data_IF_789996706314
#
_entry.id   IF_789996706314
#
_cell.length_a   1.000
_cell.length_b   1.000
_cell.length_c   1.000
_cell.angle_alpha   90.00
_cell.angle_beta   90.00
_cell.angle_gamma   90.00
#
_symmetry.space_group_name_H-M   'P 1'
#
loop_
_entity.id
_entity.type
_entity.pdbx_description
1 polymer ?
#
# COMPACT_ATOMS: atom_id res chain seq x y z
N UNK A 1 -15.31 21.60 -16.19
CA UNK A 1 -16.69 21.81 -15.04
C UNK A 1 -15.86 21.57 -13.59
N UNK A 2 -16.71 22.38 -13.02
CA UNK A 2 -16.52 23.00 -11.84
C UNK A 2 -16.96 21.70 -10.77
N UNK A 3 -16.46 21.36 -10.03
CA UNK A 3 -16.38 21.13 -8.51
C UNK A 3 -16.87 21.62 -7.30
N UNK A 4 -18.47 20.98 -7.72
CA UNK A 4 -19.29 21.93 -6.40
C UNK A 4 -19.07 21.39 -5.23
N UNK A 5 -18.66 22.50 -4.03
CA UNK A 5 -18.54 22.30 -2.86
C UNK A 5 -19.63 21.94 -1.67
N UNK A 6 -20.15 20.91 -1.08
CA UNK A 6 -21.27 21.28 -0.09
C UNK A 6 -21.19 22.14 0.67
N UNK A 7 -22.20 23.00 0.61
CA UNK A 7 -21.74 24.04 1.77
C UNK A 7 -22.77 23.53 3.34
N UNK A 8 -22.28 23.76 4.12
CA UNK A 8 -22.96 23.58 5.55
C UNK A 8 -24.00 24.56 5.95
N UNK A 9 -25.25 23.84 6.06
CA UNK A 9 -26.67 24.60 6.48
C UNK A 9 -27.17 23.90 7.68
N UNK A 10 -27.77 24.77 7.94
CA UNK A 10 -28.15 24.70 9.86
C UNK A 10 -29.19 23.75 10.75
N UNK A 11 -28.64 23.39 12.11
CA UNK A 11 -29.07 22.50 12.72
C UNK A 11 -30.54 23.30 13.02
N UNK A 12 -31.38 23.09 12.37
CA UNK A 12 -32.72 22.94 12.45
C UNK A 12 -33.64 21.20 13.19
N UNK A 13 -33.52 21.60 14.26
CA UNK A 13 -34.70 20.03 14.96
C UNK A 13 -35.57 19.78 14.29
N UNK A 14 -35.99 19.04 13.56
CA UNK A 14 -36.92 18.72 12.67
C UNK A 14 -38.50 18.63 13.66
N UNK A 15 -39.68 19.33 12.88
CA UNK A 15 -41.10 18.95 14.11
C UNK A 15 -41.16 17.90 14.47
N UNK A 16 -40.91 16.33 13.72
CA UNK A 16 -40.98 15.52 14.16
C UNK A 16 -39.79 15.03 14.95
N UNK A 17 -39.10 15.71 15.43
CA UNK A 17 -38.08 15.28 17.11
C UNK A 17 -39.25 15.74 18.30
N UNK A 18 -39.75 17.00 18.20
CA UNK A 18 -40.32 17.94 18.96
C UNK A 18 -41.91 16.89 19.29
N UNK A 19 -42.51 16.47 18.59
CA UNK A 19 -43.50 15.62 18.36
C UNK A 19 -43.24 14.52 19.26
N UNK A 20 -42.01 13.79 18.95
CA UNK A 20 -41.71 12.53 19.97
C UNK A 20 -41.25 12.90 21.51
N UNK A 21 -40.87 14.07 21.44
CA UNK A 21 -40.23 14.56 22.72
C UNK A 21 -41.38 15.15 23.54
N UNK A 22 -42.80 15.56 23.03
CA UNK A 22 -43.35 15.68 23.28
C UNK A 22 -44.71 14.23 24.23
N UNK A 23 -44.69 13.40 22.98
CA UNK A 23 -45.09 12.28 23.30
C UNK A 23 -44.10 11.09 24.21
N UNK A 24 -43.00 11.24 24.67
CA UNK A 24 -42.24 10.60 25.73
C UNK A 24 -41.80 11.46 26.12
N UNK A 25 -42.17 11.83 27.30
CA UNK A 25 -41.77 12.23 28.77
C UNK A 25 -40.38 11.82 29.26
N UNK A 26 -39.15 11.70 28.67
CA UNK A 26 -38.09 11.30 29.03
C UNK A 26 -37.76 12.62 29.89
N UNK A 27 -37.40 12.42 31.50
CA UNK A 27 -36.54 13.54 32.06
C UNK A 27 -35.04 13.22 31.27
N UNK A 28 -34.43 14.33 31.34
CA UNK A 28 -33.37 14.52 31.13
C UNK A 28 -32.45 13.41 32.11
N UNK A 29 -31.75 12.94 31.44
CA UNK A 29 -30.90 11.88 32.16
C UNK A 29 -29.50 12.46 31.36
N UNK A 30 -28.30 13.45 32.22
CA UNK A 30 -27.48 13.97 31.29
C UNK A 30 -25.89 12.35 31.40
N UNK A 31 -25.27 12.50 30.38
CA UNK A 31 -24.45 12.05 30.07
C UNK A 31 -23.90 10.41 30.28
N UNK A 32 -24.04 9.84 29.58
CA UNK A 32 -23.41 8.18 29.31
C UNK A 32 -22.36 8.23 27.97
N UNK A 33 -21.28 8.76 27.97
CA UNK A 33 -20.14 8.40 26.68
C UNK A 33 -20.37 7.33 25.80
N UNK A 34 -20.08 7.47 24.65
CA UNK A 34 -19.97 6.12 23.53
C UNK A 34 -19.27 4.89 24.41
N UNK A 35 -19.96 3.19 23.79
CA UNK A 35 -18.97 2.69 23.48
C UNK A 35 -19.69 1.96 22.68
N UNK A 36 -18.72 1.83 21.87
CA UNK A 36 -19.71 0.30 20.61
C UNK A 36 -18.94 -0.90 21.43
N UNK A 37 -19.97 -1.83 21.63
CA UNK A 37 -19.94 -2.78 22.13
C UNK A 37 -21.31 -3.84 21.85
N UNK A 38 -21.69 -4.86 21.20
CA UNK A 38 -22.42 -5.27 21.18
C UNK A 38 -22.53 -6.24 22.70
N UNK A 39 -23.31 -5.79 23.17
CA UNK A 39 -23.77 -6.87 24.62
C UNK A 39 -24.21 -7.29 24.66
N UNK A 40 -24.05 -8.86 24.43
CA UNK A 40 -24.62 -10.05 24.48
C UNK A 40 -25.25 -10.43 26.04
N UNK A 41 -26.51 -9.76 25.60
CA UNK A 41 -27.77 -9.96 27.29
C UNK A 41 -28.07 -11.60 27.22
N UNK A 42 -26.86 -12.49 27.50
CA UNK A 42 -27.29 -13.93 27.98
C UNK A 42 -27.71 -14.11 29.27
N UNK A 43 -28.76 -14.06 29.14
CA UNK A 43 -29.55 -14.52 30.52
C UNK A 43 -29.54 -15.88 30.82
N UNK A 44 -28.43 -16.32 31.39
CA UNK A 44 -28.78 -17.95 32.27
C UNK A 44 -29.66 -18.03 33.19
N UNK A 45 -31.04 -18.93 33.30
CA UNK A 45 -31.84 -19.20 34.32
C UNK A 45 -30.53 -19.64 35.13
N UNK A 46 -30.51 -19.12 36.70
CA UNK A 46 -30.60 -19.09 38.35
C UNK A 46 -31.74 -19.44 38.81
N UNK A 47 -32.46 -20.47 39.34
CA UNK A 47 -32.80 -21.03 40.22
C UNK A 47 -31.76 -21.13 41.16
N UNK A 48 -31.72 -20.35 42.72
CA UNK A 48 -31.14 -21.01 43.59
C UNK A 48 -31.95 -19.96 44.62
N UNK A 49 -32.92 -21.53 45.11
CA UNK A 49 -33.50 -21.46 46.34
C UNK A 49 -32.69 -21.08 47.63
N UNK A 50 -32.49 -20.33 48.47
CA UNK A 50 -32.14 -20.50 48.95
C UNK A 50 -33.07 -19.97 50.70
N UNK A 51 -33.47 -20.97 51.80
CA UNK A 51 -34.28 -21.11 52.44
C UNK A 51 -33.77 -20.01 54.29
N UNK A 52 -34.34 -20.35 55.26
CA UNK A 52 -34.27 -20.20 56.30
C UNK A 52 -33.68 -18.66 56.41
N UNK A 53 -33.99 -18.02 57.39
CA UNK A 53 -34.37 -18.25 59.07
C UNK A 53 -35.04 -17.45 59.85
N UNK A 54 -36.14 -18.20 61.19
CA UNK A 54 -36.90 -18.06 61.95
C UNK A 54 -36.34 -17.47 63.13
N UNK A 55 -37.62 -16.31 63.19
CA UNK A 55 -38.17 -16.29 64.77
C UNK A 55 -38.37 -14.82 64.91
N UNK A 56 -39.14 -14.91 65.70
CA UNK A 56 -40.58 -14.23 66.57
C UNK A 56 -41.63 -14.60 66.77
N UNK A 57 -42.04 -14.99 67.95
CA UNK A 57 -42.79 -15.28 68.92
C UNK A 57 -44.50 -15.27 68.29
N UNK A 58 -45.10 -15.91 68.81
CA UNK A 58 -46.45 -16.28 69.10
C UNK A 58 -47.45 -15.10 69.73
N UNK A 59 -48.72 -14.63 68.14
CA UNK A 59 -50.08 -14.33 68.82
C UNK A 59 -50.61 -14.96 67.67
N UNK A 60 -51.99 -15.30 68.00
CA UNK A 60 -52.84 -15.97 66.92
C UNK A 60 -53.64 -14.64 66.37
N UNK A 61 -53.58 -13.69 65.75
CA UNK A 61 -54.47 -13.48 64.88
C UNK A 61 -54.24 -12.76 63.65
N UNK A 62 -55.79 -12.83 62.89
CA UNK A 62 -55.82 -12.87 61.64
C UNK A 62 -54.68 -13.30 59.74
N UNK A 63 -54.46 -14.53 60.18
CA UNK A 63 -54.20 -15.47 58.90
C UNK A 63 -54.33 -14.95 57.63
N UNK A 64 -56.11 -14.52 57.24
CA UNK A 64 -56.22 -14.65 55.78
C UNK A 64 -56.38 -13.33 55.47
N UNK A 65 -55.89 -11.82 55.77
CA UNK A 65 -56.42 -10.87 55.12
C UNK A 65 -54.40 -10.59 54.30
N UNK A 66 -53.18 -11.26 55.12
CA UNK A 66 -51.75 -10.78 54.75
C UNK A 66 -51.68 -12.13 53.57
N UNK A 67 -52.31 -12.82 53.13
CA UNK A 67 -52.28 -13.93 51.79
C UNK A 67 -53.03 -13.60 51.20
N UNK A 68 -53.77 -12.93 51.15
CA UNK A 68 -54.99 -12.34 49.86
C UNK A 68 -54.51 -10.82 49.26
N UNK A 69 -53.37 -10.03 50.40
CA UNK A 69 -52.75 -8.67 49.94
C UNK A 69 -51.35 -9.29 49.01
N UNK A 70 -50.82 -10.44 49.90
CA UNK A 70 -49.71 -10.98 48.93
C UNK A 70 -49.94 -11.49 47.61
N UNK A 71 -51.12 -12.40 47.36
CA UNK A 71 -51.64 -12.79 45.90
C UNK A 71 -51.96 -11.90 45.40
N UNK A 72 -52.49 -10.70 45.31
CA UNK A 72 -53.33 -9.44 44.52
C UNK A 72 -51.91 -8.96 44.11
N UNK A 73 -50.96 -9.01 44.94
CA UNK A 73 -49.77 -7.76 44.27
C UNK A 73 -48.58 -8.92 43.37
N UNK A 74 -48.58 -10.06 43.80
CA UNK A 74 -48.29 -10.86 42.75
C UNK A 74 -48.68 -11.51 41.73
N UNK A 75 -49.92 -11.37 41.42
CA UNK A 75 -51.47 -11.28 40.20
C UNK A 75 -50.50 -9.89 39.55
N UNK A 76 -50.94 -8.81 40.34
CA UNK A 76 -50.48 -7.60 39.68
C UNK A 76 -48.74 -7.30 38.71
N UNK A 77 -48.20 -7.98 39.57
CA UNK A 77 -46.93 -8.25 39.15
C UNK A 77 -46.86 -9.39 38.13
N UNK A 78 -47.19 -10.11 37.53
CA UNK A 78 -47.38 -10.97 36.15
C UNK A 78 -48.03 -10.54 35.31
N UNK A 79 -49.31 -9.84 36.07
CA UNK A 79 -49.63 -8.83 34.43
C UNK A 79 -49.02 -7.93 34.19
N UNK A 80 -48.08 -7.25 34.95
CA UNK A 80 -47.18 -6.26 34.28
C UNK A 80 -46.66 -6.75 33.79
N UNK A 81 -45.81 -8.24 33.57
CA UNK A 81 -45.03 -8.64 33.11
C UNK A 81 -45.13 -9.20 31.83
N UNK A 82 -46.38 -9.55 32.10
CA UNK A 82 -47.16 -9.67 30.40
C UNK A 82 -46.91 -8.31 29.56
N UNK A 83 -47.57 -7.75 30.63
CA UNK A 83 -47.61 -6.23 29.37
C UNK A 83 -46.22 -5.82 28.64
N UNK A 84 -45.32 -5.76 29.93
CA UNK A 84 -43.64 -5.68 29.32
C UNK A 84 -42.88 -6.50 28.21
N UNK A 85 -43.78 -7.99 28.23
CA UNK A 85 -43.32 -8.70 26.88
C UNK A 85 -43.38 -8.23 25.91
N UNK A 86 -45.22 -8.48 25.90
CA UNK A 86 -45.83 -7.61 24.71
C UNK A 86 -45.52 -6.20 24.33
N UNK A 87 -45.00 -5.75 25.05
CA UNK A 87 -44.65 -4.39 24.65
C UNK A 87 -43.25 -4.17 23.50
N UNK A 88 -42.06 -5.40 24.23
CA UNK A 88 -40.73 -5.29 23.76
C UNK A 88 -40.84 -6.48 22.57
N UNK A 89 -41.92 -7.25 22.42
CA UNK A 89 -42.22 -8.50 20.93
C UNK A 89 -43.04 -7.36 19.93
N UNK A 90 -43.67 -6.35 20.45
CA UNK A 90 -44.47 -5.70 19.17
C UNK A 90 -43.23 -4.15 18.70
N UNK A 91 -42.21 -3.99 19.78
CA UNK A 91 -41.02 -2.98 19.29
C UNK A 91 -40.23 -3.99 18.84
N UNK A 92 -40.12 -4.99 18.67
CA UNK A 92 -39.36 -6.04 18.04
C UNK A 92 -40.03 -6.24 16.24
N UNK A 93 -41.23 -6.67 16.91
CA UNK A 93 -41.54 -6.96 14.92
C UNK A 93 -41.85 -5.64 14.08
N UNK A 94 -42.09 -4.23 14.90
CA UNK A 94 -41.85 -3.02 13.84
C UNK A 94 -40.19 -2.93 13.71
N UNK A 95 -39.30 -2.96 14.45
CA UNK A 95 -37.94 -3.07 13.78
C UNK A 95 -37.68 -3.76 12.75
N UNK A 96 -37.90 -5.39 12.81
CA UNK A 96 -38.18 -6.45 11.92
C UNK A 96 -38.96 -6.03 10.47
N UNK A 97 -40.23 -5.15 10.64
CA UNK A 97 -40.65 -4.22 9.52
C UNK A 97 -40.20 -3.68 9.08
N UNK A 98 -39.34 -2.76 9.73
CA UNK A 98 -38.75 -1.93 8.79
C UNK A 98 -37.87 -2.07 8.51
N UNK A 99 -36.83 -3.32 9.06
CA UNK A 99 -35.76 -3.65 8.08
C UNK A 99 -36.10 -4.62 6.65
N UNK A 100 -37.75 -5.31 6.97
CA UNK A 100 -37.87 -5.78 5.56
C UNK A 100 -38.41 -4.14 4.66
N UNK A 101 -38.79 -3.20 5.10
CA UNK A 101 -39.09 -1.88 4.44
C UNK A 101 -37.88 -1.74 3.59
N UNK A 102 -36.36 -1.62 4.25
CA UNK A 102 -35.33 -1.29 3.78
C UNK A 102 -34.63 -2.35 3.00
N UNK A 103 -35.32 -3.48 3.32
CA UNK A 103 -34.52 -4.38 1.98
C UNK A 103 -35.39 -4.45 0.53
N UNK A 104 -36.61 -3.74 0.63
CA UNK A 104 -37.71 -3.83 -0.46
C UNK A 104 -37.15 -2.36 -0.90
N UNK A 105 -36.71 -1.54 -0.86
CA UNK A 105 -35.87 -0.16 -1.77
C UNK A 105 -35.22 -0.48 -2.49
N UNK A 106 -34.69 -1.74 -2.37
CA UNK A 106 -33.02 -2.14 -3.25
C UNK A 106 -33.04 -3.52 -3.14
N UNK A 107 -33.54 -4.46 -4.94
CA UNK A 107 -33.95 -3.83 -5.62
C UNK A 107 -35.89 -3.27 -5.44
N UNK A 108 -36.06 -2.07 -5.86
CA UNK A 108 -37.52 -1.46 -5.11
C UNK A 108 -38.50 -2.48 -5.86
N UNK A 109 -39.49 -2.47 -4.70
CA UNK A 109 -41.08 -3.57 -4.96
C UNK A 109 -41.87 -2.68 -3.92
N UNK A 110 -42.72 -2.06 -4.77
CA UNK A 110 -43.95 -1.28 -4.60
C UNK A 110 -44.38 -1.90 -3.30
N UNK A 111 -45.42 -3.39 -3.44
CA UNK A 111 -45.70 -4.32 -3.17
C UNK A 111 -45.14 -4.59 -1.63
N UNK A 112 -43.63 -5.29 -1.87
CA UNK A 112 -43.24 -5.41 -0.71
C UNK A 112 -43.01 -3.87 0.59
N UNK A 113 -43.22 -3.16 -0.10
CA UNK A 113 -42.80 -1.32 1.00
C UNK A 113 -43.88 -1.63 1.21
N UNK A 114 -45.26 -1.76 0.76
CA UNK A 114 -46.26 -1.29 1.13
C UNK A 114 -46.88 -2.57 2.47
N UNK A 115 -46.42 -3.47 2.50
CA UNK A 115 -46.57 -4.64 2.95
C UNK A 115 -45.82 -4.45 4.27
N UNK A 116 -45.03 -4.04 4.19
CA UNK A 116 -43.63 -3.67 5.54
C UNK A 116 -44.57 -2.47 6.02
N UNK A 117 -44.76 -1.63 5.21
CA UNK A 117 -45.56 -0.13 5.47
C UNK A 117 -47.03 -0.65 6.68
N UNK A 118 -47.77 -1.02 6.25
CA UNK A 118 -48.80 -1.62 6.55
C UNK A 118 -48.80 -2.73 8.12
N UNK A 119 -47.71 -3.48 8.02
CA UNK A 119 -47.06 -4.52 9.10
C UNK A 119 -46.47 -3.28 10.32
N UNK A 120 -45.99 -1.99 10.01
CA UNK A 120 -45.58 -1.02 10.85
C UNK A 120 -46.94 -0.03 11.89
N UNK A 121 -47.80 0.08 10.81
CA UNK A 121 -49.06 0.32 10.87
C UNK A 121 -49.77 -0.16 12.04
N UNK A 122 -50.10 -1.70 11.56
CA UNK A 122 -50.34 -2.51 12.46
C UNK A 122 -50.15 -2.72 14.18
N UNK A 123 -48.80 -2.97 14.48
CA UNK A 123 -47.72 -3.22 15.11
C UNK A 123 -47.88 -1.51 15.90
N UNK A 124 -47.99 -0.43 15.32
CA UNK A 124 -48.29 1.07 16.09
C UNK A 124 -49.75 0.46 16.54
N UNK A 125 -50.73 0.43 15.85
CA UNK A 125 -51.94 0.33 16.78
C UNK A 125 -52.18 -0.67 17.65
N UNK A 126 -51.60 -1.59 17.17
CA UNK A 126 -51.68 -2.63 19.07
C UNK A 126 -51.43 -1.81 19.85
N UNK A 127 -50.21 -1.54 19.57
CA UNK A 127 -49.25 -0.76 21.07
C UNK A 127 -50.23 0.49 21.61
N UNK A 128 -51.16 1.46 20.51
CA UNK A 128 -51.41 2.38 20.99
C UNK A 128 -52.66 1.62 22.11
N UNK A 129 -53.03 0.49 21.32
CA UNK A 129 -54.47 0.30 22.22
C UNK A 129 -53.90 -0.86 23.76
N UNK A 130 -52.65 -1.54 23.46
CA UNK A 130 -52.35 -1.46 24.97
C UNK A 130 -51.99 -0.63 25.63
N UNK A 131 -51.52 0.52 25.58
CA UNK A 131 -51.28 2.03 26.32
C UNK A 131 -52.66 2.14 26.48
N UNK A 132 -54.14 2.42 26.15
CA UNK A 132 -55.24 2.60 26.43
C UNK A 132 -55.58 1.60 27.22
N UNK A 133 -55.43 0.33 27.34
CA UNK A 133 -55.65 -0.20 28.41
C UNK A 133 -55.05 -0.26 29.56
N UNK A 134 -53.79 -0.21 29.16
CA UNK A 134 -52.65 0.03 30.78
C UNK A 134 -53.64 1.26 31.53
N UNK A 135 -53.61 2.47 30.78
CA UNK A 135 -54.05 3.84 31.23
C UNK A 135 -55.34 3.80 31.77
N UNK A 136 -56.85 3.40 31.17
CA UNK A 136 -57.67 2.74 31.93
C UNK A 136 -57.93 1.44 32.81
N UNK A 137 -56.60 1.07 33.44
CA UNK A 137 -56.75 -0.36 34.37
C UNK A 137 -57.26 -1.22 33.86
N UNK A 138 -58.05 -1.45 32.57
CA UNK A 138 -58.98 -2.35 31.75
C UNK A 138 -57.70 -3.52 31.07
N UNK A 139 -56.78 -4.06 31.72
CA UNK A 139 -55.48 -5.45 31.85
C UNK A 139 -56.27 -6.45 31.50
N UNK A 140 -57.23 -7.24 30.78
CA UNK A 140 -57.52 -8.62 30.87
C UNK A 140 -56.87 -9.12 29.95
N UNK A 141 -55.10 -9.40 30.61
CA UNK A 141 -54.36 -10.14 30.52
C UNK A 141 -54.26 -11.09 31.28
N UNK A 142 -54.19 -12.65 30.52
CA UNK A 142 -53.79 -14.25 30.87
C UNK A 142 -52.01 -13.77 30.84
N UNK A 143 -51.83 -14.03 32.12
CA UNK A 143 -49.83 -13.28 32.35
C UNK A 143 -49.47 -14.51 31.04
N UNK A 144 -49.74 -15.77 31.31
CA UNK A 144 -48.92 -17.06 31.13
C UNK A 144 -49.02 -17.13 29.71
N UNK A 145 -49.93 -16.93 29.02
CA UNK A 145 -50.59 -16.69 27.71
C UNK A 145 -49.73 -15.62 27.18
N UNK A 146 -49.95 -14.66 27.81
CA UNK A 146 -49.11 -13.56 26.77
C UNK A 146 -48.08 -13.42 26.74
N UNK A 147 -47.18 -13.71 28.09
CA UNK A 147 -45.72 -13.66 27.56
C UNK A 147 -45.43 -15.10 26.87
N UNK A 148 -46.10 -16.07 26.63
CA UNK A 148 -45.65 -17.23 25.75
C UNK A 148 -45.74 -16.54 24.34
N UNK A 149 -46.70 -15.76 24.41
CA UNK A 149 -47.11 -15.32 22.86
C UNK A 149 -46.47 -14.28 22.77
N UNK A 150 -45.95 -13.39 23.28
CA UNK A 150 -45.01 -12.24 22.78
C UNK A 150 -43.53 -13.03 22.89
N UNK A 151 -43.07 -14.13 23.23
CA UNK A 151 -41.49 -14.61 23.34
C UNK A 151 -41.48 -15.42 21.63
N UNK A 152 -42.53 -16.17 21.80
CA UNK A 152 -42.34 -16.25 20.57
C UNK A 152 -42.74 -15.16 19.21
N UNK A 153 -43.78 -14.47 19.72
CA UNK A 153 -43.78 -12.55 18.31
C UNK A 153 -42.18 -12.21 18.12
N UNK A 154 -41.09 -12.03 19.33
CA UNK A 154 -40.07 -11.81 19.59
C UNK A 154 -39.27 -12.66 18.36
N UNK A 155 -38.73 -13.79 19.02
CA UNK A 155 -38.13 -14.64 18.35
C UNK A 155 -38.64 -14.91 16.94
N UNK A 156 -39.34 -14.76 16.38
CA UNK A 156 -39.58 -14.41 14.72
C UNK A 156 -39.51 -13.38 14.21
N UNK A 157 -39.72 -12.59 15.02
CA UNK A 157 -39.00 -11.18 14.52
C UNK A 157 -37.73 -10.66 14.02
N UNK A 158 -36.81 -11.73 15.47
CA UNK A 158 -35.43 -10.92 15.77
C UNK A 158 -34.88 -12.84 13.98
N UNK A 159 -35.57 -13.85 14.22
CA UNK A 159 -35.62 -14.14 12.95
C UNK A 159 -35.70 -14.02 11.75
N UNK A 160 -36.66 -13.16 11.59
CA UNK A 160 -36.91 -11.84 10.05
C UNK A 160 -35.71 -10.91 10.12
N UNK A 161 -35.20 -10.40 11.12
CA UNK A 161 -33.65 -9.33 10.89
C UNK A 161 -32.78 -10.16 10.73
N UNK A 162 -32.70 -11.13 11.25
CA UNK A 162 -31.30 -12.33 11.48
C UNK A 162 -31.27 -12.43 9.26
N UNK A 163 -32.22 -13.29 9.19
CA UNK A 163 -32.67 -13.43 7.79
C UNK A 163 -32.08 -12.66 6.88
N UNK A 164 -33.04 -11.00 7.29
CA UNK A 164 -32.67 -9.85 6.34
C UNK A 164 -30.78 -9.47 6.40
N UNK A 165 -30.44 -9.46 7.54
CA UNK A 165 -29.02 -9.25 7.84
C UNK A 165 -28.20 -10.14 6.70
N UNK A 166 -27.99 -11.66 7.10
CA UNK A 166 -27.69 -12.64 6.10
C UNK A 166 -28.06 -12.33 4.86
N UNK A 167 -28.99 -12.01 4.05
CA UNK A 167 -28.93 -11.97 2.77
C UNK A 167 -28.67 -10.57 2.20
N UNK A 168 -27.91 -9.75 3.04
CA UNK A 168 -27.85 -8.47 2.80
C UNK A 168 -26.13 -8.56 2.85
N UNK A 169 -25.46 -9.38 4.04
CA UNK A 169 -23.96 -9.44 3.95
C UNK A 169 -23.47 -10.47 2.04
N UNK A 170 -24.44 -11.61 2.53
CA UNK A 170 -24.27 -12.33 0.79
C UNK A 170 -24.19 -11.36 -0.70
N UNK A 171 -24.97 -10.44 -0.57
CA UNK A 171 -24.87 -9.61 -1.62
C UNK A 171 -23.79 -8.51 -1.50
N UNK A 172 -23.62 -7.83 -0.45
CA UNK A 172 -22.46 -7.58 -0.17
C UNK A 172 -20.82 -8.11 -0.76
N UNK A 173 -20.98 -9.54 -0.47
CA UNK A 173 -19.66 -10.81 -0.78
C UNK A 173 -19.68 -10.73 -1.86
N UNK A 174 -21.14 -10.75 -2.76
CA UNK A 174 -20.93 -10.90 -4.13
C UNK A 174 -20.42 -9.69 -5.13
N UNK A 175 -20.89 -8.25 -4.07
CA UNK A 175 -20.56 -7.14 -5.29
C UNK A 175 -18.69 -6.92 -4.96
N UNK A 176 -18.40 -7.34 -3.82
CA UNK A 176 -16.62 -7.47 -3.40
C UNK A 176 -15.91 -8.46 -4.16
N UNK A 177 -16.59 -9.71 -4.32
CA UNK A 177 -16.41 -10.88 -5.49
C UNK A 177 -15.59 -10.38 -6.53
N UNK A 178 -16.90 -9.66 -7.67
CA UNK A 178 -17.54 -8.83 -8.32
C UNK A 178 -16.04 -8.04 -8.55
N UNK A 179 -15.58 -6.87 -7.80
CA UNK A 179 -14.79 -5.93 -7.63
C UNK A 179 -13.10 -6.42 -7.59
N UNK A 180 -12.98 -7.62 -6.80
CA UNK A 180 -11.60 -8.25 -6.77
C UNK A 180 -11.56 -9.01 -8.07
N UNK A 181 -12.58 -9.17 -8.44
CA UNK A 181 -12.37 -10.24 -10.02
C UNK A 181 -11.60 -8.66 -11.41
N UNK A 182 -12.32 -8.05 -10.80
CA UNK A 182 -12.14 -6.74 -11.86
C UNK A 182 -10.58 -5.91 -11.36
N UNK A 183 -9.84 -5.86 -10.39
CA UNK A 183 -8.69 -5.74 -10.10
C UNK A 183 -7.96 -6.58 -10.31
N UNK A 184 -8.01 -8.27 -9.95
CA UNK A 184 -7.37 -9.07 -10.55
C UNK A 184 -7.01 -8.65 -12.21
N UNK A 185 -8.03 -8.53 -13.36
CA UNK A 185 -7.91 -8.59 -14.70
C UNK A 185 -6.90 -7.19 -14.93
N UNK A 186 -7.00 -5.88 -14.12
CA UNK A 186 -6.69 -4.82 -14.18
C UNK A 186 -5.13 -5.22 -13.82
N UNK A 187 -4.73 -5.71 -13.20
CA UNK A 187 -3.51 -5.95 -12.39
C UNK A 187 -2.84 -7.06 -13.73
N UNK A 188 -3.23 -8.16 -14.23
CA UNK A 188 -2.94 -8.51 -15.22
C UNK A 188 -2.65 -8.17 -16.53
N UNK A 189 -3.64 -7.41 -16.84
CA UNK A 189 -3.62 -6.30 -18.07
C UNK A 189 -2.28 -5.59 -17.80
N UNK A 190 -1.94 -4.42 -16.47
CA UNK A 190 -0.56 -3.81 -16.37
C UNK A 190 0.14 -4.30 -16.42
N UNK A 191 0.23 -5.83 -15.74
CA UNK A 191 1.03 -6.64 -15.61
C UNK A 191 1.92 -7.34 -17.38
N UNK A 192 0.86 -7.59 -18.07
CA UNK A 192 0.82 -7.74 -19.62
C UNK A 192 1.54 -6.73 -20.40
N UNK A 193 0.91 -5.43 -20.01
CA UNK A 193 1.38 -3.93 -20.58
C UNK A 193 2.87 -3.88 -20.45
N UNK A 194 3.43 -4.14 -18.88
CA UNK A 194 4.60 -3.91 -18.31
C UNK A 194 5.82 -4.64 -19.00
N UNK A 195 5.22 -5.98 -19.21
CA UNK A 195 6.01 -7.06 -19.60
C UNK A 195 6.16 -6.71 -21.27
N UNK A 196 5.33 -6.08 -22.03
CA UNK A 196 5.91 -5.89 -23.26
C UNK A 196 6.10 -4.77 -23.33
N UNK A 197 6.13 -3.77 -22.88
CA UNK A 197 6.82 -2.51 -22.63
C UNK A 197 8.46 -2.64 -22.34
N UNK A 198 9.05 -3.91 -21.41
CA UNK A 198 9.92 -4.00 -20.94
C UNK A 198 10.68 -5.41 -22.20
N UNK A 199 9.59 -5.95 -22.80
CA UNK A 199 10.17 -6.57 -24.29
C UNK A 199 10.60 -5.47 -24.67
N UNK A 200 9.92 -4.55 -25.03
CA UNK A 200 10.41 -3.24 -26.27
C UNK A 200 11.69 -2.71 -26.05
N UNK A 201 11.61 -2.49 -24.30
CA UNK A 201 12.83 -2.03 -23.47
C UNK A 201 14.29 -2.57 -24.08
N UNK A 202 14.15 -3.84 -23.58
CA UNK A 202 14.53 -5.18 -22.93
C UNK A 202 15.43 -6.24 -24.33
N UNK A 203 14.23 -6.09 -25.37
CA UNK A 203 14.92 -6.41 -26.75
C UNK A 203 15.99 -5.15 -26.95
N UNK A 204 17.01 -5.39 -26.97
CA UNK A 204 17.76 -4.78 -27.21
C UNK A 204 17.60 -4.33 -28.76
N UNK A 205 16.75 -3.04 -28.82
CA UNK A 205 17.24 -2.52 -29.89
C UNK A 205 18.54 -2.88 -30.28
N UNK A 206 19.16 -3.67 -31.47
CA UNK A 206 20.37 -4.08 -30.93
C UNK A 206 21.00 -2.98 -31.22
N UNK A 207 22.52 -2.93 -31.08
CA UNK A 207 23.52 -2.01 -31.23
C UNK A 207 23.88 -1.87 -32.80
N UNK A 208 22.92 -3.13 -33.67
CA UNK A 208 22.94 -2.30 -35.07
C UNK A 208 23.07 -1.05 -35.67
N UNK A 209 22.16 -0.15 -34.52
CA UNK A 209 22.44 1.37 -34.93
C UNK A 209 23.74 1.64 -35.09
N UNK A 210 25.27 1.26 -34.33
CA UNK A 210 26.05 1.18 -34.39
C UNK A 210 26.96 0.25 -35.08
N UNK A 211 26.42 -0.75 -36.22
CA UNK A 211 26.83 -1.82 -36.98
C UNK A 211 27.73 -0.77 -38.59
N UNK A 212 26.82 -0.22 -38.71
CA UNK A 212 26.92 0.88 -39.52
C UNK A 212 27.87 2.01 -39.56
N UNK A 213 28.19 2.80 -38.81
CA UNK A 213 29.30 3.64 -38.22
C UNK A 213 30.66 3.06 -38.97
N UNK A 214 31.30 3.73 -39.44
CA UNK A 214 32.47 4.11 -40.30
C UNK A 214 33.28 5.11 -38.94
N UNK A 215 34.49 4.27 -38.63
CA UNK A 215 35.46 5.10 -37.81
C UNK A 215 35.81 6.68 -37.97
N UNK A 216 35.60 6.95 -39.86
CA UNK A 216 35.65 8.25 -39.64
C UNK A 216 34.58 9.20 -39.66
N UNK A 217 33.40 9.21 -39.47
CA UNK A 217 32.20 9.32 -39.26
C UNK A 217 31.81 9.22 -37.56
N UNK A 218 32.82 9.00 -37.09
CA UNK A 218 32.13 9.32 -35.47
C UNK A 218 32.30 10.43 -34.92
N UNK A 219 31.47 10.84 -34.17
CA UNK A 219 31.09 12.18 -33.64
C UNK A 219 29.93 12.00 -32.49
N UNK A 220 30.38 13.13 -31.39
CA UNK A 220 30.03 13.04 -29.84
C UNK A 220 28.59 12.48 -30.01
N UNK A 221 27.68 12.59 -30.43
CA UNK A 221 26.51 12.32 -30.63
C UNK A 221 26.14 10.69 -30.21
N UNK A 222 27.02 10.38 -31.18
CA UNK A 222 27.22 8.64 -31.29
C UNK A 222 27.35 8.19 -29.61
N UNK A 223 28.50 8.95 -29.14
CA UNK A 223 29.00 8.81 -27.79
C UNK A 223 27.68 8.79 -26.49
N UNK A 224 27.46 10.12 -26.98
CA UNK A 224 26.13 10.30 -26.11
C UNK A 224 24.66 9.16 -26.25
N UNK A 225 25.02 8.51 -27.51
CA UNK A 225 23.61 7.69 -27.55
C UNK A 225 24.03 6.42 -26.85
N UNK A 226 25.32 6.02 -26.96
CA UNK A 226 25.83 5.09 -26.22
C UNK A 226 26.07 5.00 -25.15
N UNK A 227 26.78 6.34 -24.20
CA UNK A 227 26.55 6.44 -23.05
C UNK A 227 24.74 6.04 -22.34
N UNK A 228 24.11 6.50 -23.01
CA UNK A 228 22.32 6.22 -22.88
C UNK A 228 21.73 4.71 -22.37
N UNK A 229 22.90 3.85 -23.86
CA UNK A 229 22.63 2.39 -23.76
C UNK A 229 23.46 1.61 -22.50
N UNK A 230 24.23 2.40 -22.31
CA UNK A 230 25.10 1.72 -21.14
C UNK A 230 24.69 1.87 -19.73
N UNK A 231 24.07 3.44 -19.40
CA UNK A 231 23.65 4.34 -18.04
C UNK A 231 22.06 3.46 -18.21
N UNK A 232 21.16 2.86 -19.31
CA UNK A 232 20.20 1.77 -18.77
C UNK A 232 20.88 0.47 -18.47
N UNK A 233 21.48 -0.07 -18.88
CA UNK A 233 21.84 -1.03 -18.14
C UNK A 233 22.85 -1.39 -16.52
N UNK A 234 23.21 0.14 -16.53
CA UNK A 234 23.69 -0.03 -15.46
C UNK A 234 22.52 0.09 -14.05
N UNK A 235 21.40 1.27 -15.09
CA UNK A 235 20.31 0.92 -13.89
C UNK A 235 19.07 -0.16 -13.56
N UNK A 236 19.35 -0.68 -14.59
CA UNK A 236 18.85 -2.60 -14.49
C UNK A 236 19.52 -3.14 -13.69
N UNK A 237 20.72 -2.93 -13.44
CA UNK A 237 21.35 -4.09 -12.76
C UNK A 237 22.03 -3.40 -11.21
N UNK A 238 21.50 -2.38 -11.27
CA UNK A 238 21.30 -1.76 -9.77
C UNK A 238 19.81 -1.76 -9.43
N UNK A 239 18.58 -2.16 -10.41
CA UNK A 239 18.03 -2.62 -9.54
C UNK A 239 17.64 -4.02 -8.83
N UNK A 240 18.53 -4.90 -10.23
CA UNK A 240 18.69 -6.49 -9.61
C UNK A 240 19.57 -6.30 -8.18
N UNK A 241 20.07 -5.45 -8.24
CA UNK A 241 21.31 -5.82 -6.74
C UNK A 241 20.74 -5.08 -6.15
N UNK A 242 19.88 -4.13 -5.74
CA UNK A 242 18.72 -3.67 -4.76
C UNK A 242 17.86 -4.82 -4.28
N UNK A 243 17.02 -5.57 -5.16
CA UNK A 243 16.36 -6.42 -4.76
C UNK A 243 16.83 -7.51 -4.21
N UNK A 244 18.06 -8.04 -4.39
CA UNK A 244 18.81 -8.92 -3.80
C UNK A 244 19.25 -8.87 -2.13
N UNK A 245 19.78 -7.48 -2.15
CA UNK A 245 19.45 -6.77 -1.03
C UNK A 245 18.26 -6.80 0.24
N UNK A 246 17.07 -6.87 -0.83
CA UNK A 246 15.62 -6.75 -0.08
C UNK A 246 15.42 -8.18 -0.06
N UNK A 247 16.20 -8.88 -0.33
CA UNK A 247 15.84 -10.62 -0.30
C UNK A 247 16.89 -11.02 1.09
N UNK A 248 17.72 -10.74 0.98
CA UNK A 248 18.81 -10.56 1.71
C UNK A 248 18.29 -9.90 3.33
N UNK A 249 17.23 -9.25 3.22
CA UNK A 249 16.74 -8.53 4.40
C UNK A 249 17.73 -7.79 5.08
N UNK A 250 18.06 -6.73 3.92
CA UNK A 250 18.91 -5.85 3.93
C UNK A 250 18.33 -4.14 4.57
N UNK A 251 18.65 -3.63 6.00
CA UNK A 251 17.97 -2.71 5.96
C UNK A 251 18.65 -1.10 4.76
N UNK A 252 17.66 -1.05 3.93
CA UNK A 252 18.63 -0.39 2.79
C UNK A 252 18.76 0.88 3.01
N UNK A 253 17.92 1.64 3.80
CA UNK A 253 17.92 3.34 4.64
C UNK A 253 19.76 3.25 5.01
N UNK A 254 19.73 2.34 6.23
CA UNK A 254 21.29 2.06 6.84
C UNK A 254 22.03 1.41 5.37
N UNK A 255 22.07 0.95 4.44
CA UNK A 255 22.81 0.91 3.36
C UNK A 255 23.20 1.93 2.59
N UNK A 256 22.21 3.19 2.05
CA UNK A 256 22.19 4.21 1.84
C UNK A 256 23.34 4.95 2.59
N UNK A 257 22.91 5.20 3.36
CA UNK A 257 23.80 5.98 4.63
C UNK A 257 25.01 5.43 4.86
N UNK A 258 25.26 4.02 4.65
CA UNK A 258 26.71 3.73 4.80
C UNK A 258 27.89 4.25 3.53
N UNK A 259 26.90 4.20 2.02
CA UNK A 259 27.28 4.72 1.02
C UNK A 259 27.69 6.64 1.08
N UNK A 260 26.64 7.28 1.29
CA UNK A 260 26.63 8.03 1.68
C UNK A 260 26.35 8.81 3.03
N UNK A 261 27.23 8.69 3.78
CA UNK A 261 26.99 9.47 5.02
C UNK A 261 26.56 10.36 5.82
N UNK A 262 26.13 11.60 4.92
CA UNK A 262 25.76 12.56 5.14
C UNK A 262 24.03 12.51 5.53
N UNK A 263 23.35 13.11 5.85
CA UNK A 263 22.17 13.13 6.75
C UNK A 263 21.30 13.68 5.10
N UNK A 264 20.98 13.23 4.11
CA UNK A 264 20.31 13.81 2.94
C UNK A 264 19.20 13.74 3.08
N UNK A 265 18.29 15.03 2.60
CA UNK A 265 16.49 14.76 3.13
C UNK A 265 16.73 14.59 1.26
N UNK A 266 15.95 13.29 1.17
CA UNK A 266 15.06 12.99 0.00
C UNK A 266 14.33 13.22 -0.32
N UNK A 267 13.34 13.71 -1.22
CA UNK A 267 11.98 14.13 -1.67
C UNK A 267 11.05 12.89 -1.62
N UNK A 268 11.67 11.84 -1.77
CA UNK A 268 10.75 10.68 -2.22
C UNK A 268 11.78 9.61 -1.47
N UNK A 269 10.99 8.86 -0.66
CA UNK A 269 11.55 7.79 -0.30
C UNK A 269 12.71 6.50 -1.30
N UNK A 270 11.72 6.51 -2.24
CA UNK A 270 12.29 5.99 -3.52
C UNK A 270 13.52 6.97 -4.43
N UNK A 271 13.65 7.70 -3.93
CA UNK A 271 15.07 8.41 -4.45
C UNK A 271 15.86 8.06 -3.63
N UNK A 272 16.04 6.94 -2.84
CA UNK A 272 17.62 6.40 -2.14
C UNK A 272 17.95 5.32 -2.97
N UNK A 273 17.47 4.92 -4.00
CA UNK A 273 17.99 4.21 -5.55
C UNK A 273 19.09 4.93 -6.44
N UNK A 274 19.14 6.59 -5.72
CA UNK A 274 20.21 7.09 -7.05
C UNK A 274 21.74 6.95 -6.14
N UNK A 275 20.90 6.29 -4.46
CA UNK A 275 22.82 6.75 -3.83
C UNK A 275 23.42 5.15 -4.61
N UNK A 276 22.57 4.51 -4.69
CA UNK A 276 23.38 2.80 -5.29
C UNK A 276 23.53 3.50 -6.77
N UNK A 277 22.68 3.97 -7.49
CA UNK A 277 23.31 4.38 -9.12
C UNK A 277 24.64 4.90 -8.88
N UNK A 278 24.98 5.84 -8.22
CA UNK A 278 25.75 6.90 -7.94
C UNK A 278 27.25 5.58 -7.39
N UNK A 279 27.06 4.94 -6.22
CA UNK A 279 28.06 4.27 -6.11
C UNK A 279 28.68 3.38 -6.98
N UNK A 280 27.54 2.25 -7.80
CA UNK A 280 28.28 1.73 -9.17
C UNK A 280 28.77 2.70 -10.41
N UNK A 281 28.04 3.54 -10.77
CA UNK A 281 29.17 4.47 -12.16
C UNK A 281 30.47 5.07 -11.49
N UNK A 282 30.32 5.59 -10.08
CA UNK A 282 31.22 5.41 -8.99
C UNK A 282 32.82 4.68 -9.35
N UNK A 283 32.69 3.02 -9.01
CA UNK A 283 32.90 2.45 -8.86
C UNK A 283 33.81 1.61 -10.22
N UNK A 284 31.97 1.92 -11.34
CA UNK A 284 32.51 1.27 -12.36
C UNK A 284 33.25 2.47 -13.75
N UNK A 285 33.35 3.69 -13.35
CA UNK A 285 34.34 4.81 -13.98
C UNK A 285 35.53 4.83 -13.16
N UNK A 286 35.83 4.24 -11.95
CA UNK A 286 36.73 4.62 -11.51
C UNK A 286 38.00 3.97 -12.31
N UNK A 287 38.99 5.55 -12.54
CA UNK A 287 39.71 4.97 -13.76
C UNK A 287 40.00 5.19 -14.82
N UNK A 288 38.89 5.61 -15.30
CA UNK A 288 38.50 6.07 -17.17
C UNK A 288 39.81 7.35 -17.62
N UNK A 289 39.87 8.11 -16.65
CA UNK A 289 41.16 8.96 -17.08
C UNK A 289 42.29 8.89 -17.27
N UNK A 290 42.72 7.25 -16.91
CA UNK A 290 43.87 6.94 -16.69
C UNK A 290 43.86 5.59 -17.68
N UNK A 291 43.97 5.30 -19.28
CA UNK A 291 44.17 4.37 -19.37
C UNK A 291 45.54 3.50 -19.42
N UNK A 292 45.32 1.98 -19.11
CA UNK A 292 46.25 1.21 -18.75
C UNK A 292 47.16 0.97 -19.49
N UNK A 293 46.83 1.41 -20.62
CA UNK A 293 47.42 0.84 -22.07
C UNK A 293 48.06 1.92 -22.79
N UNK A 294 49.38 1.92 -22.75
CA UNK A 294 50.32 3.17 -24.00
C UNK A 294 49.95 3.30 -25.39
N UNK A 295 49.92 4.23 -25.57
CA UNK A 295 50.02 4.83 -26.87
C UNK A 295 49.63 3.08 -28.29
N UNK A 296 48.05 3.20 -27.97
CA UNK A 296 47.64 2.59 -29.01
C UNK A 296 46.56 3.26 -29.60
N UNK A 297 46.45 3.20 -31.72
CA UNK A 297 46.21 4.28 -31.87
C UNK A 297 43.98 3.82 -31.75
N UNK A 298 43.69 5.59 -32.41
CA UNK A 298 42.40 5.03 -31.94
C UNK A 298 41.58 4.70 -33.11
N UNK A 299 41.92 3.98 -34.32
CA UNK A 299 41.71 2.87 -34.86
C UNK A 299 41.48 1.74 -34.25
N UNK A 300 42.91 1.51 -33.42
CA UNK A 300 42.63 -0.17 -32.38
C UNK A 300 41.18 -0.15 -31.32
N UNK A 301 41.39 0.87 -30.77
CA UNK A 301 40.40 1.08 -29.81
C UNK A 301 38.98 0.92 -30.59
N UNK A 302 39.02 1.50 -31.67
CA UNK A 302 37.14 1.56 -32.05
C UNK A 302 37.09 -0.32 -33.13
N UNK A 303 38.07 -0.93 -33.76
CA UNK A 303 37.95 -1.90 -34.04
C UNK A 303 37.71 -2.98 -32.63
N UNK A 304 38.58 -2.86 -31.20
CA UNK A 304 37.79 -3.33 -29.87
C UNK A 304 36.48 -2.86 -29.51
N UNK A 305 36.34 -1.95 -30.12
CA UNK A 305 35.17 -1.66 -29.36
C UNK A 305 33.95 -2.30 -30.09
N UNK A 306 34.09 -2.45 -31.23
CA UNK A 306 32.84 -3.14 -32.44
C UNK A 306 33.02 -4.62 -32.46
N UNK A 307 34.08 -5.08 -31.63
CA UNK A 307 34.26 -6.62 -31.46
C UNK A 307 34.14 -6.89 -30.12
N UNK A 308 33.97 -5.99 -28.86
CA UNK A 308 33.53 -6.51 -27.72
C UNK A 308 31.64 -6.36 -27.58
N UNK A 309 31.44 -5.25 -28.75
CA UNK A 309 29.90 -4.85 -28.88
C UNK A 309 28.96 -5.99 -29.30
N UNK A 310 29.08 -6.66 -30.20
CA UNK A 310 28.90 -7.93 -30.81
C UNK A 310 28.85 -9.69 -30.42
N UNK A 311 29.53 -9.58 -29.54
CA UNK A 311 29.91 -10.75 -28.98
C UNK A 311 29.34 -10.92 -28.02
N UNK A 312 28.99 -11.96 -27.64
CA UNK A 312 28.28 -12.89 -26.02
C UNK A 312 29.76 -12.46 -25.31
N UNK A 313 29.20 -11.87 -24.15
CA UNK A 313 30.83 -10.90 -23.35
C UNK A 313 30.96 -12.88 -22.14
N UNK A 314 30.38 -13.56 -22.28
CA UNK A 314 30.21 -14.92 -21.50
C UNK A 314 31.30 -15.93 -22.16
N UNK A 315 30.99 -15.79 -23.57
CA UNK A 315 31.94 -16.88 -24.51
C UNK A 315 33.25 -15.85 -24.66
N UNK A 316 32.88 -14.70 -25.08
CA UNK A 316 34.40 -13.82 -25.13
C UNK A 316 35.20 -14.00 -23.71
N UNK A 317 34.84 -14.22 -22.82
CA UNK A 317 35.78 -13.96 -21.49
C UNK A 317 36.32 -15.26 -20.90
N UNK A 318 35.48 -16.78 -21.63
CA UNK A 318 35.98 -18.19 -21.75
C UNK A 318 37.00 -18.54 -23.17
N UNK A 319 37.02 -17.54 -24.00
CA UNK A 319 37.95 -18.06 -24.86
C UNK A 319 39.29 -16.69 -24.78
N UNK A 320 38.85 -16.12 -24.19
CA UNK A 320 39.90 -14.50 -24.11
C UNK A 320 39.97 -14.63 -22.10
N UNK A 321 40.85 -14.99 -21.87
CA UNK A 321 40.45 -15.67 -19.94
C UNK A 321 41.63 -14.14 -19.63
N UNK A 322 42.60 -13.99 -20.46
CA UNK A 322 43.73 -12.73 -20.04
C UNK A 322 43.48 -11.27 -20.89
N UNK A 323 42.23 -11.29 -21.30
CA UNK A 323 41.95 -9.98 -21.82
C UNK A 323 41.86 -8.94 -21.26
N UNK A 324 42.35 -7.51 -21.83
CA UNK A 324 41.83 -6.39 -20.90
C UNK A 324 40.72 -5.99 -20.31
N UNK A 325 39.92 -6.52 -21.10
CA UNK A 325 38.39 -7.05 -20.54
C UNK A 325 37.96 -7.73 -19.37
N UNK A 326 38.95 -9.17 -19.70
CA UNK A 326 38.51 -10.06 -18.79
C UNK A 326 39.53 -9.18 -17.09
N UNK A 327 40.61 -8.66 -17.25
CA UNK A 327 40.98 -7.75 -16.30
C UNK A 327 40.28 -6.47 -15.72
N UNK A 328 39.51 -6.29 -16.50
CA UNK A 328 38.65 -4.94 -15.89
C UNK A 328 37.17 -5.28 -15.21
N UNK A 329 36.93 -6.48 -15.71
CA UNK A 329 35.63 -7.35 -15.22
C UNK A 329 35.86 -8.10 -14.02
N UNK A 330 37.23 -9.02 -13.90
CA UNK A 330 37.82 -8.91 -12.60
C UNK A 330 37.53 -7.57 -11.25
N UNK A 331 38.27 -6.92 -11.50
CA UNK A 331 38.77 -5.77 -10.78
C UNK A 331 37.36 -4.96 -10.37
N UNK A 332 36.36 -4.98 -11.33
CA UNK A 332 35.23 -4.10 -11.06
C UNK A 332 34.53 -4.43 -10.38
N UNK A 333 33.91 -6.10 -10.34
CA UNK A 333 33.21 -7.39 -9.34
C UNK A 333 33.49 -6.80 -8.27
N UNK A 334 35.02 -7.40 -8.40
CA UNK A 334 36.00 -7.65 -6.94
C UNK A 334 35.81 -6.56 -6.13
N UNK A 335 35.32 -4.77 -6.84
CA UNK A 335 35.65 -3.81 -5.88
C UNK A 335 34.01 -3.06 -5.94
N UNK A 336 32.92 -3.66 -6.50
CA UNK A 336 32.29 -3.72 -6.40
C UNK A 336 31.22 -4.47 -5.69
N UNK A 337 31.64 -5.50 -5.71
CA UNK A 337 30.50 -6.79 -4.56
C UNK A 337 31.50 -7.07 -3.30
N UNK A 338 31.29 -5.78 -2.32
CA UNK A 338 32.28 -6.52 -0.93
C UNK A 338 32.45 -8.34 -0.99
N UNK A 339 33.08 -8.53 -0.26
CA UNK A 339 32.77 -10.17 0.33
C UNK A 339 31.98 -10.09 1.51
N UNK A 340 31.67 -9.46 2.28
CA UNK A 340 30.42 -9.08 3.30
C UNK A 340 29.40 -9.21 2.17
N UNK A 341 29.19 -8.53 1.20
CA UNK A 341 27.88 -8.12 0.51
C UNK A 341 27.59 -9.26 0.23
N UNK A 342 28.34 -9.81 -0.79
CA UNK A 342 28.48 -11.48 -1.79
C UNK A 342 27.97 -12.63 -0.43
N UNK A 343 28.42 -12.42 1.05
CA UNK A 343 28.27 -13.87 1.58
C UNK A 343 26.63 -13.56 1.87
N UNK A 344 25.97 -12.08 2.17
CA UNK A 344 25.12 -11.89 2.52
C UNK A 344 23.85 -12.13 1.15
N UNK A 345 24.44 -11.96 0.57
CA UNK A 345 23.20 -12.21 -1.14
C UNK A 345 23.00 -13.78 -1.39
N UNK A 346 24.49 -14.07 -1.35
CA UNK A 346 24.77 -15.78 -1.58
C UNK A 346 24.77 -16.92 -0.55
N UNK A 347 25.31 -16.21 0.66
CA UNK A 347 25.22 -17.09 1.47
C UNK A 347 26.52 -17.42 1.72
N UNK A 348 27.92 -17.66 0.96
CA UNK A 348 28.74 -18.06 0.30
C UNK A 348 29.72 -16.90 -0.44
N UNK A 349 30.99 -17.45 -0.17
CA UNK A 349 31.65 -16.45 -1.38
C UNK A 349 32.52 -16.85 -2.77
N UNK A 350 31.40 -18.22 -3.03
CA UNK A 350 31.87 -19.34 -4.58
C UNK A 350 32.34 -17.92 -5.43
N UNK A 351 31.39 -17.32 -5.83
CA UNK A 351 31.60 -16.26 -6.79
C UNK A 351 32.59 -15.58 -6.65
N UNK A 352 32.85 -15.10 -5.90
CA UNK A 352 34.39 -14.53 -5.98
C UNK A 352 35.82 -15.45 -5.74
N UNK A 353 35.83 -16.27 -5.57
CA UNK A 353 36.96 -17.32 -5.62
C UNK A 353 37.42 -17.82 -6.94
N UNK A 354 35.81 -17.78 -7.75
CA UNK A 354 35.72 -18.03 -9.13
C UNK A 354 36.77 -16.95 -10.29
N UNK A 355 36.01 -16.02 -9.71
CA UNK A 355 36.87 -14.45 -10.40
C UNK A 355 37.79 -14.06 -9.93
N UNK A 356 38.67 -14.63 -8.70
CA UNK A 356 39.68 -14.63 -8.52
C UNK A 356 40.70 -15.39 -8.83
N UNK A 357 40.42 -16.76 -9.23
CA UNK A 357 40.79 -17.51 -10.02
C UNK A 357 40.73 -17.63 -11.75
N UNK A 358 40.12 -16.63 -12.15
CA UNK A 358 39.73 -16.33 -13.26
C UNK A 358 38.93 -16.71 -14.39
N UNK A 359 37.90 -17.45 -13.47
CA UNK A 359 36.82 -18.43 -14.23
C UNK A 359 35.38 -16.99 -13.83
N UNK A 360 34.57 -17.66 -14.49
CA UNK A 360 33.47 -16.31 -14.24
C UNK A 360 32.10 -17.16 -14.08
N UNK A 361 31.65 -16.96 -13.01
CA UNK A 361 30.39 -16.98 -12.11
C UNK A 361 28.78 -17.54 -13.43
N UNK A 362 28.15 -18.56 -13.77
CA UNK A 362 27.00 -18.45 -14.37
C UNK A 362 26.16 -18.54 -13.04
N UNK A 363 25.79 -17.22 -12.65
CA UNK A 363 24.39 -17.24 -12.34
C UNK A 363 23.99 -15.26 -12.66
N UNK A 364 22.25 -15.09 -12.45
CA UNK A 364 21.84 -14.73 -12.88
C UNK A 364 22.50 -13.15 -12.86
N UNK A 365 22.89 -12.67 -11.69
CA UNK A 365 23.20 -11.65 -10.72
C UNK A 365 25.07 -11.24 -11.51
N UNK A 366 25.64 -12.60 -12.07
CA UNK A 366 26.92 -11.81 -12.36
C UNK A 366 26.57 -11.68 -13.82
N UNK A 367 25.82 -12.62 -14.41
CA UNK A 367 25.06 -12.05 -15.78
C UNK A 367 24.41 -10.65 -15.97
N UNK A 368 24.01 -10.28 -15.00
CA UNK A 368 23.69 -8.72 -15.25
C UNK A 368 24.57 -7.82 -15.49
N UNK A 369 25.60 -7.96 -14.10
CA UNK A 369 26.94 -7.28 -14.05
C UNK A 369 27.37 -7.46 -14.86
N UNK A 370 27.72 -8.77 -15.47
CA UNK A 370 28.92 -8.53 -16.76
C UNK A 370 28.79 -8.03 -17.98
N UNK A 371 27.07 -7.88 -18.24
CA UNK A 371 26.65 -7.56 -19.44
C UNK A 371 26.43 -5.26 -18.88
N UNK A 372 26.37 -5.07 -17.81
CA UNK A 372 26.83 -3.72 -17.33
C UNK A 372 28.46 -3.55 -17.95
N UNK A 373 29.23 -4.74 -17.29
CA UNK A 373 30.45 -4.32 -17.62
C UNK A 373 31.09 -3.97 -18.93
N UNK A 374 30.64 -4.86 -19.43
CA UNK A 374 30.88 -4.79 -21.38
C UNK A 374 30.48 -3.42 -21.71
N UNK A 375 29.18 -3.20 -21.51
CA UNK A 375 29.03 -1.62 -21.99
C UNK A 375 29.86 -0.86 -21.60
N UNK A 376 30.30 -0.88 -20.19
CA UNK A 376 30.94 0.38 -19.44
C UNK A 376 32.51 0.49 -20.47
N UNK A 377 33.10 -0.87 -20.52
CA UNK A 377 34.15 -1.12 -21.51
C UNK A 377 34.53 -0.89 -22.43
N UNK A 378 33.05 -1.07 -23.12
CA UNK A 378 32.48 -0.64 -24.63
C UNK A 378 32.93 0.92 -24.62
N UNK A 379 32.31 1.94 -23.80
CA UNK A 379 32.12 3.12 -23.46
C UNK A 379 33.35 3.78 -23.80
N UNK A 380 34.13 3.32 -22.54
CA UNK A 380 35.73 3.60 -22.48
C UNK A 380 36.59 3.35 -23.98
N UNK A 381 36.12 2.01 -24.66
CA UNK A 381 37.08 2.20 -25.90
C UNK A 381 36.32 3.09 -26.89
N UNK A 382 35.94 3.21 -26.92
CA UNK A 382 34.23 4.64 -27.47
C UNK A 382 34.93 5.65 -27.51
N UNK A 383 35.28 6.21 -25.71
CA UNK A 383 36.10 7.36 -25.37
C UNK A 383 37.46 7.65 -26.04
N UNK A 384 38.17 6.70 -26.09
CA UNK A 384 39.47 6.28 -26.86
C UNK A 384 39.75 6.53 -28.39
N UNK A 385 38.91 5.74 -28.86
CA UNK A 385 38.76 6.26 -30.79
C UNK A 385 38.09 7.69 -31.12
N UNK A 386 37.97 8.58 -30.38
CA UNK A 386 37.72 9.82 -30.73
C UNK A 386 39.00 10.71 -31.24
N UNK A 387 40.44 9.93 -30.29
CA UNK A 387 41.33 11.08 -30.60
C UNK A 387 41.49 11.98 -30.24
N UNK A 388 40.67 12.24 -29.17
CA UNK A 388 40.24 13.84 -28.48
C UNK A 388 40.71 13.98 -26.49
N UNK A 389 40.99 14.25 -25.98
CA UNK A 389 41.23 14.69 -24.52
C UNK A 389 39.67 13.98 -23.76
N UNK A 390 39.47 12.73 -23.59
CA UNK A 390 38.42 12.86 -22.40
C UNK A 390 38.81 11.93 -21.53
N UNK A 391 38.07 12.99 -20.73
CA UNK A 391 38.06 13.02 -19.29
C UNK A 391 36.54 12.73 -18.38
N UNK A 392 36.53 12.44 -17.68
CA UNK A 392 35.37 12.06 -16.37
C UNK A 392 35.33 12.80 -15.44
N UNK A 393 34.43 13.90 -15.37
CA UNK A 393 33.99 14.69 -14.12
C UNK A 393 33.05 14.22 -12.92
N UNK A 394 33.74 14.38 -11.84
CA UNK A 394 32.16 14.82 -10.81
C UNK A 394 31.90 15.60 -10.14
N UNK A 395 30.38 16.33 -9.90
CA UNK A 395 30.22 17.61 -9.63
C UNK A 395 30.94 17.89 -8.09
N UNK A 396 31.40 18.53 -7.50
CA UNK A 396 31.91 18.68 -5.80
C UNK A 396 30.00 18.91 -5.33
N UNK A 397 30.32 18.14 -4.23
CA UNK A 397 28.77 18.59 -3.51
C UNK A 397 28.60 19.61 -2.53
N UNK A 398 27.38 20.10 -2.39
CA UNK A 398 27.40 21.45 -1.35
C UNK A 398 27.18 22.33 -2.51
N UNK A 399 27.63 22.22 -4.49
CA UNK A 399 27.81 23.45 -4.66
C UNK A 399 26.61 23.96 -5.50
N UNK A 400 26.37 24.63 -5.79
CA UNK A 400 25.16 25.50 -6.77
C UNK A 400 25.03 25.01 -8.18
N UNK A 401 23.45 24.39 -8.55
CA UNK A 401 23.34 23.97 -9.77
C UNK A 401 23.39 24.58 -10.28
N UNK A 402 24.07 24.07 -12.18
CA UNK A 402 24.13 25.19 -13.17
C UNK A 402 23.85 24.09 -14.36
N UNK A 403 22.70 24.30 -15.29
CA UNK A 403 22.52 24.04 -16.20
C UNK A 403 23.68 23.69 -17.53
N UNK A 404 24.65 24.26 -17.64
CA UNK A 404 25.40 24.42 -18.28
C UNK A 404 26.24 23.33 -18.30
N UNK A 405 25.86 22.29 -17.48
CA UNK A 405 26.78 20.89 -17.28
C UNK A 405 26.62 20.09 -16.25
N UNK A 406 25.17 20.30 -16.04
CA UNK A 406 24.59 19.29 -14.66
C UNK A 406 23.34 19.74 -15.31
N UNK A 407 22.54 18.06 -15.21
CA UNK A 407 21.44 17.70 -15.22
C UNK A 407 20.88 17.22 -13.70
N UNK A 408 19.83 17.68 -13.31
CA UNK A 408 18.97 17.12 -12.68
C UNK A 408 18.03 15.89 -12.59
N UNK A 409 18.23 15.18 -12.00
CA UNK A 409 17.48 13.35 -12.18
C UNK A 409 16.29 13.60 -11.57
N UNK A 410 15.64 14.95 -10.87
CA UNK A 410 14.70 14.89 -10.38
C UNK A 410 13.38 16.09 -10.81
N UNK A 411 13.86 16.41 -12.10
CA UNK A 411 13.15 17.35 -12.89
C UNK A 411 11.46 17.62 -12.38
N UNK A 412 11.34 16.44 -12.71
CA UNK A 412 9.99 16.82 -12.15
C UNK A 412 9.03 17.05 -10.74
N UNK A 413 10.00 16.94 -9.87
CA UNK A 413 9.82 17.30 -8.23
C UNK A 413 10.18 19.04 -8.34
N UNK A 414 11.23 19.22 -8.91
CA UNK A 414 11.25 21.00 -8.77
C UNK A 414 10.39 21.29 -9.35
N UNK A 415 9.96 21.31 -10.61
CA UNK A 415 8.92 22.14 -10.51
C UNK A 415 7.38 22.03 -9.70
N UNK A 416 7.29 21.08 -9.00
CA UNK A 416 6.28 21.21 -8.00
C UNK A 416 6.47 21.96 -6.51
N UNK A 417 7.46 22.69 -6.65
CA UNK A 417 7.19 23.66 -5.28
C UNK A 417 7.34 24.99 -5.48
N UNK A 418 6.54 25.50 -5.88
CA UNK A 418 6.37 27.17 -6.09
C UNK A 418 6.55 28.24 -5.15
N UNK A 419 6.77 27.51 -3.92
CA UNK A 419 7.19 28.06 -2.61
C UNK A 419 8.02 27.86 -2.23
N UNK A 420 9.79 27.97 -2.54
CA UNK A 420 10.90 28.86 -1.32
C UNK A 420 11.80 29.11 -1.80
N UNK A 421 12.76 30.06 -1.26
CA UNK A 421 13.75 30.52 -1.39
C UNK A 421 14.77 29.57 -0.97
N UNK A 422 14.38 28.66 -1.07
CA UNK A 422 15.82 27.35 -0.66
C UNK A 422 16.62 26.91 -1.45
N UNK A 423 17.82 27.50 -1.08
CA UNK A 423 19.00 27.35 -2.25
C UNK A 423 18.92 25.60 -2.19
N UNK A 424 18.87 25.54 -3.11
CA UNK A 424 18.72 23.93 -3.87
C UNK A 424 20.36 23.44 -3.94
N UNK A 425 21.00 22.65 -3.64
CA UNK A 425 22.50 22.50 -4.02
C UNK A 425 22.72 20.65 -3.95
N UNK A 426 23.74 20.88 -4.89
CA UNK A 426 23.76 19.37 -5.19
C UNK A 426 24.19 18.65 -4.00
N UNK A 427 23.52 17.50 -3.31
CA UNK A 427 23.65 16.66 -2.64
C UNK A 427 25.07 15.66 -2.98
N UNK A 428 24.51 14.87 -4.17
CA UNK A 428 25.78 13.87 -4.49
C UNK A 428 25.71 13.74 -6.44
N UNK A 429 26.71 13.49 -7.12
CA UNK A 429 26.55 13.06 -8.34
C UNK A 429 26.18 11.61 -8.45
N UNK A 430 25.56 11.72 -9.08
CA UNK A 430 24.13 9.80 -9.54
C UNK A 430 25.06 9.37 -10.88
N UNK A 431 25.20 9.86 -12.08
CA UNK A 431 26.30 10.06 -12.54
C UNK A 431 27.04 11.04 -13.11
N UNK A 432 28.25 10.46 -13.34
CA UNK A 432 29.46 10.91 -13.72
C UNK A 432 29.56 12.28 -15.15
N UNK A 433 29.85 13.22 -15.61
CA UNK A 433 29.61 13.85 -16.77
C UNK A 433 30.97 13.75 -17.76
N UNK A 434 30.84 14.00 -18.88
CA UNK A 434 32.04 13.36 -19.89
C UNK A 434 32.39 14.90 -20.33
N UNK A 435 33.89 15.03 -20.66
CA UNK A 435 34.43 15.97 -21.64
C UNK A 435 35.46 15.48 -22.74
N UNK A 436 34.32 14.99 -24.13
CA UNK A 436 35.51 15.00 -24.56
C UNK A 436 35.81 16.25 -25.61
N UNK A 437 37.31 16.63 -25.43
CA UNK A 437 37.20 17.79 -26.26
C UNK A 437 37.00 18.97 -26.11
N UNK A 438 36.03 19.13 -26.65
CA UNK A 438 35.53 20.89 -26.42
C UNK A 438 33.73 20.92 -26.19
N UNK A 439 33.34 19.34 -26.21
CA UNK A 439 32.12 18.59 -26.34
C UNK A 439 31.73 18.37 -24.74
N UNK A 440 31.12 18.83 -23.80
CA UNK A 440 30.61 18.71 -22.28
C UNK A 440 29.66 18.02 -22.13
N UNK A 441 29.37 16.91 -21.61
CA UNK A 441 28.05 16.19 -21.57
C UNK A 441 28.33 16.22 -20.41
N UNK A 442 26.21 16.40 -19.65
CA UNK A 442 26.20 17.03 -18.28
C UNK A 442 26.17 15.85 -17.56
N UNK A 443 26.48 16.28 -16.15
CA UNK A 443 26.80 15.41 -15.43
C UNK A 443 24.90 15.01 -14.64
N UNK A 444 24.91 14.08 -14.31
CA UNK A 444 23.22 14.16 -13.93
C UNK A 444 23.73 13.92 -11.92
N UNK A 445 23.09 14.96 -11.62
CA UNK A 445 22.70 15.30 -10.33
C UNK A 445 21.94 15.25 -9.14
N UNK A 446 21.77 14.68 -7.89
CA UNK A 446 20.94 15.13 -7.10
C UNK A 446 20.97 16.53 -6.01
N UNK A 447 19.73 16.65 -6.36
CA UNK A 447 19.54 17.77 -5.84
C UNK A 447 18.79 18.03 -4.27
N UNK A 448 19.22 18.81 -3.04
CA UNK A 448 18.65 18.92 -1.82
C UNK A 448 18.63 19.92 -1.59
N UNK A 449 17.53 20.25 -0.27
CA UNK A 449 17.49 21.70 0.43
C UNK A 449 19.14 21.96 1.06
N UNK A 450 19.32 23.02 1.38
CA UNK A 450 20.56 23.22 2.60
C UNK A 450 19.86 22.72 3.86
N UNK A 451 20.29 21.53 3.93
CA UNK A 451 20.18 21.36 5.84
C UNK A 451 20.67 22.37 6.44
N UNK A 452 20.02 23.32 6.97
CA UNK A 452 20.27 24.25 8.14
C UNK A 452 20.90 23.94 9.70
#
# INVERSE_FOLDING_TARGET
METVKCRSLPNNKSKIARTFQKVINLKTATRIASNNGIGTCLLTPQNKFDQDDLNTTCKPQNRTDNHKQKDDRAKRRAILEALLAKLFASITAIKAAYAELQMAQNPYSSDLIQAADQAVVDELKQLSELKRSFFKNELHLSPEVTMMLAEVQEQQSLMKTYAITIKKLEADVEVKGSDIGSLKKQLDEAGAFNKSLEKRLNASEPLSMFDNIQFSLLNPTHFVQFLHYTLRSTRSFVKLMVREMEVAHWDIEAAAKAIQPENIVFAKPSHRCFVFESFVYKTMLEGFNHPNEEHRSESYYFNEFRKIKSVDPKQFLTHNPDSSFARFTRAKYLQLVHAKMECSLFGNLNQRKLVNSGVFPDSAFFNAFLEMARRVWALNLLAFSFGEDVSVFQVSKNCRFSDVYMEAVTQDSVLETPNSDSDLRVAFTVVPGFKIGKTVIQSQVYLSPVSS
#
